data_IF_441668323791
#
_entry.id   IF_441668323791
#
_cell.length_a   1.000
_cell.length_b   1.000
_cell.length_c   1.000
_cell.angle_alpha   90.00
_cell.angle_beta   90.00
_cell.angle_gamma   90.00
#
_symmetry.space_group_name_H-M   'P 1'
#
loop_
_entity.id
_entity.type
_entity.pdbx_description
1 polymer ?
#
# COMPACT_ATOMS: atom_id res chain seq x y z
N UNK A 1 -2.12 -4.77 3.70
CA UNK A 1 -2.05 -3.87 3.97
C UNK A 1 -1.99 -2.91 5.53
N UNK A 2 -3.05 -2.99 6.21
CA UNK A 2 -3.33 -3.05 7.65
C UNK A 2 -2.12 -3.31 8.69
N UNK A 3 -1.92 -4.58 8.04
CA UNK A 3 -0.54 -5.06 9.09
C UNK A 3 0.81 -4.62 8.83
N UNK A 4 1.16 -4.15 7.39
CA UNK A 4 1.81 -3.74 6.81
C UNK A 4 2.10 -1.89 7.78
N UNK A 5 1.09 -1.52 7.38
CA UNK A 5 0.38 0.06 8.32
C UNK A 5 1.38 0.04 9.51
N UNK A 6 0.65 -0.63 10.35
CA UNK A 6 0.48 -1.06 11.89
C UNK A 6 2.15 -1.19 12.17
N UNK A 7 3.05 -1.90 11.55
CA UNK A 7 3.99 -2.32 11.73
C UNK A 7 5.24 -1.39 11.37
N UNK A 8 4.55 -0.55 10.07
CA UNK A 8 5.97 0.31 9.47
C UNK A 8 5.67 1.18 9.84
N UNK A 9 4.31 1.77 9.80
CA UNK A 9 4.04 2.86 9.94
C UNK A 9 3.50 3.62 11.74
N UNK A 10 4.14 2.54 12.48
CA UNK A 10 3.71 2.83 14.17
C UNK A 10 4.68 4.17 14.51
N UNK A 11 5.92 3.97 14.34
CA UNK A 11 6.24 5.44 14.36
C UNK A 11 5.86 6.58 13.80
N UNK A 12 5.62 7.07 12.52
CA UNK A 12 5.35 7.60 12.14
C UNK A 12 3.74 8.18 12.83
N UNK A 13 2.92 7.26 13.43
CA UNK A 13 1.15 7.19 14.25
C UNK A 13 2.01 8.01 15.53
N UNK A 14 2.97 7.18 16.02
CA UNK A 14 3.32 7.63 17.31
C UNK A 14 4.08 9.00 17.82
N UNK A 15 4.76 9.24 16.64
CA UNK A 15 5.51 10.56 16.84
C UNK A 15 4.27 11.82 15.92
N UNK A 16 3.89 11.67 15.73
CA UNK A 16 2.58 12.74 15.23
C UNK A 16 1.83 13.43 16.17
N UNK A 17 2.27 14.90 16.01
CA UNK A 17 1.49 16.17 16.70
C UNK A 17 -0.16 15.05 17.11
N UNK A 18 -0.77 15.50 15.86
CA UNK A 18 -1.98 14.66 15.43
C UNK A 18 -2.12 13.47 15.18
N UNK A 19 -2.51 12.60 15.62
CA UNK A 19 -2.75 11.00 15.02
C UNK A 19 -3.98 10.80 14.46
N UNK A 20 -4.68 11.91 13.56
CA UNK A 20 -5.20 11.50 12.64
C UNK A 20 -5.18 10.66 11.49
N UNK A 21 -5.25 9.74 10.95
CA UNK A 21 -5.43 8.43 10.01
C UNK A 21 -6.56 8.89 9.03
N UNK A 22 -6.55 9.05 7.52
CA UNK A 22 -8.02 8.74 6.70
C UNK A 22 -7.39 7.78 5.95
N UNK A 23 -9.04 7.11 6.45
CA UNK A 23 -9.18 6.12 4.71
C UNK A 23 -9.68 6.37 3.64
N UNK A 24 -8.97 6.41 2.80
CA UNK A 24 -10.25 7.24 1.82
C UNK A 24 -10.42 6.28 0.66
N UNK A 25 -11.56 6.55 0.65
CA UNK A 25 -12.74 5.57 -0.52
C UNK A 25 -12.62 4.21 0.10
N UNK A 26 -13.53 3.90 1.40
CA UNK A 26 -13.32 2.81 2.41
C UNK A 26 -14.89 1.98 1.36
N UNK A 27 -15.77 3.02 0.70
CA UNK A 27 -16.54 2.03 -0.58
C UNK A 27 -17.57 1.57 0.04
N UNK A 28 -18.04 0.63 -0.37
CA UNK A 28 -19.90 0.10 -0.04
C UNK A 28 -20.21 -0.17 1.80
N UNK A 29 -19.02 -0.44 2.36
CA UNK A 29 -18.98 -1.06 3.67
C UNK A 29 -17.84 -0.19 4.20
N UNK A 30 -17.89 0.18 5.89
CA UNK A 30 -17.10 0.75 6.65
C UNK A 30 -16.39 -0.39 7.33
N UNK A 31 -16.56 -1.55 6.90
CA UNK A 31 -15.70 -2.81 7.62
C UNK A 31 -14.34 -2.45 7.18
N UNK A 32 -13.55 -1.96 6.41
CA UNK A 32 -11.91 -1.80 6.54
C UNK A 32 -12.09 -0.76 7.33
N UNK A 33 -12.43 0.19 7.45
CA UNK A 33 -12.08 1.51 8.29
C UNK A 33 -11.96 1.33 9.58
N UNK A 34 -13.47 0.05 9.31
CA UNK A 34 -13.56 -0.40 11.72
C UNK A 34 -12.79 -1.15 11.80
N UNK A 35 -12.11 -1.71 11.45
CA UNK A 35 -10.78 -2.99 11.47
C UNK A 35 -9.66 -2.23 11.53
N UNK A 36 -9.01 -1.33 10.49
CA UNK A 36 -7.94 0.04 10.77
C UNK A 36 -8.34 0.60 11.74
N UNK A 37 -9.08 0.96 12.32
CA UNK A 37 -9.49 1.83 13.47
C UNK A 37 -8.87 0.75 14.45
N UNK A 38 -9.33 -0.35 14.55
CA UNK A 38 -8.91 -1.07 15.62
C UNK A 38 -7.75 -1.45 15.78
N UNK A 39 -7.28 -1.41 14.75
CA UNK A 39 -6.10 -1.81 14.64
C UNK A 39 -4.75 -1.10 14.83
N UNK A 40 -5.14 0.48 14.35
CA UNK A 40 -4.70 1.58 15.27
C UNK A 40 -4.53 1.56 16.64
N UNK A 41 -5.93 1.46 17.01
CA UNK A 41 -6.11 1.82 18.25
C UNK A 41 -4.77 0.69 19.67
N UNK A 42 -4.19 -0.41 18.77
CA UNK A 42 -3.28 -0.71 19.62
C UNK A 42 -1.97 -0.28 19.59
N UNK A 43 -1.71 0.85 18.69
CA UNK A 43 -0.39 0.93 18.19
C UNK A 43 -0.14 2.99 19.21
N UNK A 44 -1.13 3.43 18.88
CA UNK A 44 -1.44 4.37 19.79
C UNK A 44 -3.12 4.76 20.17
N UNK A 45 -3.32 4.76 21.37
CA UNK A 45 -4.87 4.85 22.25
C UNK A 45 -5.44 5.94 21.57
N UNK A 46 -5.04 7.15 21.34
CA UNK A 46 -5.55 7.92 21.61
C UNK A 46 -5.60 8.41 19.68
N UNK A 47 -5.61 7.78 18.50
CA UNK A 47 -5.50 7.27 17.18
C UNK A 47 -6.98 7.94 16.97
N UNK A 48 -7.26 8.60 15.63
CA UNK A 48 -8.53 9.47 15.06
C UNK A 48 -8.27 8.20 14.21
N UNK A 49 -9.33 7.97 13.80
CA UNK A 49 -9.60 6.87 11.79
C UNK A 49 -10.63 8.47 10.94
N UNK A 50 -10.60 8.81 10.50
CA UNK A 50 -11.79 9.53 9.58
C UNK A 50 -11.79 8.34 8.17
N UNK A 51 -12.81 8.05 7.97
CA UNK A 51 -13.11 7.33 6.98
C UNK A 51 -14.10 8.19 6.07
N UNK A 52 -13.20 8.53 4.64
CA UNK A 52 -13.84 9.39 3.59
C UNK A 52 -14.23 8.33 2.38
N UNK A 53 -15.33 8.89 1.42
CA UNK A 53 -16.04 8.78 0.83
C UNK A 53 -16.72 9.66 -0.13
N UNK A 54 -16.91 9.48 -1.25
CA UNK A 54 -17.41 10.72 -2.21
C UNK A 54 -18.96 11.05 -2.83
N UNK A 55 -19.21 8.98 -2.04
CA UNK A 55 -20.77 8.90 -2.21
C UNK A 55 -21.48 9.19 -0.92
N UNK A 56 -22.59 9.98 -0.77
CA UNK A 56 -23.21 10.15 0.31
C UNK A 56 -23.97 10.01 0.89
N UNK A 57 -24.49 8.71 -0.18
CA UNK A 57 -25.52 7.26 0.31
C UNK A 57 -24.73 5.98 1.17
N UNK A 58 -23.19 5.96 0.65
CA UNK A 58 -22.30 5.49 1.33
C UNK A 58 -21.91 5.58 2.81
N UNK A 59 -21.95 6.86 2.93
CA UNK A 59 -20.98 7.50 3.77
C UNK A 59 -22.91 7.50 4.90
N UNK A 60 -23.85 7.98 5.18
CA UNK A 60 -25.00 8.01 5.30
C UNK A 60 -24.88 6.58 6.02
N UNK A 61 -24.69 5.24 4.72
CA UNK A 61 -24.89 3.92 5.61
C UNK A 61 -23.72 3.13 6.29
N UNK A 62 -22.60 4.31 6.29
CA UNK A 62 -21.19 3.98 7.39
C UNK A 62 -21.90 4.46 8.47
N UNK A 63 -22.41 5.84 8.87
CA UNK A 63 -22.91 6.37 10.04
C UNK A 63 -23.04 5.53 11.62
N UNK A 64 -23.98 4.20 11.00
CA UNK A 64 -24.13 3.58 12.73
C UNK A 64 -22.71 2.92 13.21
N UNK A 65 -21.43 2.47 11.87
CA UNK A 65 -20.29 2.39 12.71
C UNK A 65 -19.58 3.20 13.11
N UNK A 66 -19.86 4.43 13.06
CA UNK A 66 -19.11 5.23 13.73
C UNK A 66 -19.27 5.32 15.19
N UNK A 67 -17.50 5.67 16.02
CA UNK A 67 -17.40 5.24 17.48
C UNK A 67 -16.92 6.88 17.71
N UNK A 68 -17.17 7.88 18.10
CA UNK A 68 -16.05 9.68 18.12
C UNK A 68 -15.87 9.17 19.41
N UNK A 69 -14.75 9.94 19.60
CA UNK A 69 -13.59 10.36 18.09
C UNK A 69 -12.77 9.73 17.40
N UNK A 70 -12.97 8.08 17.97
CA UNK A 70 -12.13 7.15 17.33
C UNK A 70 -12.24 6.89 15.93
N UNK A 71 -13.30 6.72 15.25
CA UNK A 71 -14.12 6.72 13.96
C UNK A 71 -15.18 7.15 13.95
N UNK A 72 -14.87 8.69 12.74
CA UNK A 72 -15.46 8.69 11.96
C UNK A 72 -15.70 8.85 10.84
N UNK A 73 -16.92 9.43 9.95
CA UNK A 73 -16.95 8.78 8.39
C UNK A 73 -17.13 10.43 8.31
N UNK A 74 -17.02 11.09 6.91
CA UNK A 74 -17.83 12.02 6.05
C UNK A 74 -17.70 11.84 4.56
N UNK A 75 -18.23 13.04 4.12
CA UNK A 75 -17.86 12.90 2.33
C UNK A 75 -16.80 13.58 1.95
N UNK A 76 -16.07 13.25 1.13
CA UNK A 76 -14.68 13.62 1.25
C UNK A 76 -13.73 13.60 -0.53
N UNK A 77 -13.03 13.81 -0.71
CA UNK A 77 -12.18 12.91 -2.03
C UNK A 77 -10.74 13.64 -1.62
N UNK A 78 -9.65 13.61 -2.57
CA UNK A 78 -8.25 13.93 -2.63
C UNK A 78 -7.86 15.36 -1.92
N UNK A 79 -9.23 16.10 -1.55
CA UNK A 79 -9.05 17.19 -0.68
C UNK A 79 -9.03 16.76 0.83
N UNK A 80 -8.98 15.26 1.31
CA UNK A 80 -9.19 15.04 2.56
C UNK A 80 -9.96 15.49 3.69
N UNK A 81 -11.26 16.23 2.97
CA UNK A 81 -12.18 17.00 3.67
C UNK A 81 -11.45 18.62 4.45
N UNK A 82 -10.27 18.42 4.18
CA UNK A 82 -9.48 19.71 4.73
C UNK A 82 -8.37 19.61 5.59
N UNK A 83 -8.87 18.54 6.19
CA UNK A 83 -8.04 17.96 6.60
C UNK A 83 -6.44 16.95 6.87
N UNK A 84 -5.56 17.51 7.81
CA UNK A 84 -4.14 17.15 7.67
C UNK A 84 -3.60 15.98 7.80
N UNK A 85 -3.54 14.60 7.79
CA UNK A 85 -3.44 13.41 8.46
C UNK A 85 -2.01 13.57 8.45
N UNK A 86 -1.30 12.31 9.45
CA UNK A 86 -0.53 11.89 9.28
C UNK A 86 -0.02 10.86 8.59
N UNK A 87 -1.48 9.89 8.55
CA UNK A 87 -0.94 8.66 7.60
C UNK A 87 -2.69 8.81 6.54
N UNK A 88 -2.08 8.67 5.27
CA UNK A 88 -3.69 8.21 4.48
C UNK A 88 -3.52 6.79 4.08
N UNK A 89 -4.62 6.20 3.83
CA UNK A 89 -4.80 5.17 3.23
C UNK A 89 -5.39 4.93 2.46
N UNK A 90 -5.31 4.60 1.01
CA UNK A 90 -6.34 4.66 0.23
C UNK A 90 -5.54 3.41 -0.84
N UNK A 91 -6.60 2.42 -0.94
CA UNK A 91 -6.90 0.86 -0.85
C UNK A 91 -7.71 0.82 -2.69
N UNK A 92 -7.05 0.34 -3.86
CA UNK A 92 -8.56 0.45 -4.89
C UNK A 92 -8.97 1.79 -5.47
N UNK A 93 -8.59 3.39 -4.43
CA UNK A 93 -9.10 4.01 -5.35
C UNK A 93 -8.51 4.76 -6.87
N UNK A 94 -7.40 4.68 -6.80
CA UNK A 94 -6.82 5.10 -8.16
C UNK A 94 -6.76 4.25 -9.03
N UNK A 95 -7.50 2.89 -9.15
CA UNK A 95 -7.57 2.17 -9.99
C UNK A 95 -8.47 2.13 -11.13
N UNK A 96 -9.45 2.61 -10.96
CA UNK A 96 -10.66 3.49 -11.88
C UNK A 96 -9.97 4.86 -12.70
N UNK A 97 -8.83 5.53 -12.41
CA UNK A 97 -8.54 6.52 -12.74
C UNK A 97 -7.21 6.68 -13.83
N UNK A 98 -7.11 7.31 -14.92
CA UNK A 98 -6.00 7.30 -15.87
C UNK A 98 -4.46 7.35 -15.51
N UNK A 99 -3.45 7.17 -15.91
CA UNK A 99 -2.19 6.73 -15.24
C UNK A 99 -1.80 9.05 -14.38
N UNK A 100 -2.44 9.79 -15.48
CA UNK A 100 -2.20 11.47 -15.50
C UNK A 100 -3.28 11.65 -14.29
N UNK A 101 -4.26 11.63 -14.16
CA UNK A 101 -5.06 11.27 -13.12
C UNK A 101 -4.27 11.07 -12.02
N UNK A 102 -4.14 9.47 -11.99
CA UNK A 102 -3.49 9.30 -10.69
C UNK A 102 -1.97 9.87 -10.37
N UNK A 103 -1.35 10.36 -11.04
CA UNK A 103 -0.68 11.46 -10.64
C UNK A 103 -0.53 12.53 -9.94
N UNK A 104 -1.87 13.16 -10.53
CA UNK A 104 -2.52 14.82 -9.77
C UNK A 104 -2.82 14.18 -8.53
N UNK A 105 -3.83 13.18 -8.67
CA UNK A 105 -4.35 12.42 -7.12
C UNK A 105 -3.27 12.45 -6.36
N UNK A 106 -2.07 12.22 -5.99
CA UNK A 106 -0.77 11.69 -6.00
C UNK A 106 0.01 12.56 -5.37
N UNK A 107 0.12 14.15 -6.19
CA UNK A 107 0.37 15.65 -5.64
C UNK A 107 -0.75 16.39 -4.85
N UNK A 108 -2.05 16.15 -5.10
CA UNK A 108 -3.23 16.95 -4.24
C UNK A 108 -2.71 16.29 -2.82
N UNK A 109 -3.07 14.62 -2.77
CA UNK A 109 -3.10 14.13 -1.44
C UNK A 109 -1.69 14.42 -0.10
N UNK A 110 -0.61 13.73 -1.15
CA UNK A 110 0.62 14.54 -0.57
C UNK A 110 0.95 15.95 0.50
N UNK A 111 0.52 16.87 -0.88
CA UNK A 111 -0.23 18.48 -0.58
C UNK A 111 -1.02 18.29 0.54
N UNK A 112 -1.62 17.48 0.80
CA UNK A 112 -2.79 17.56 2.33
C UNK A 112 -1.86 16.80 3.55
N UNK A 113 -0.89 16.16 3.36
CA UNK A 113 -0.50 15.37 4.70
C UNK A 113 0.00 16.52 5.41
N UNK A 114 0.09 15.78 6.78
CA UNK A 114 0.80 16.52 8.28
C UNK A 114 2.49 17.06 7.45
N UNK A 115 3.13 17.67 8.64
CA UNK A 115 4.29 17.50 7.89
C UNK A 115 4.93 16.02 8.94
N UNK A 116 5.53 15.58 8.06
CA UNK A 116 6.32 13.63 8.25
C UNK A 116 5.25 12.66 7.92
N UNK A 117 4.12 13.05 7.59
CA UNK A 117 3.02 12.56 6.90
C UNK A 117 3.12 11.44 5.96
N UNK A 118 2.53 10.20 5.80
CA UNK A 118 2.76 9.64 4.79
C UNK A 118 0.87 9.31 4.05
N UNK A 119 0.95 8.90 2.76
CA UNK A 119 0.18 7.89 1.94
C UNK A 119 0.39 6.49 1.84
N UNK A 120 -0.09 5.87 1.74
CA UNK A 120 -0.08 4.13 1.16
C UNK A 120 -1.13 3.91 0.52
N UNK A 121 -0.75 4.36 -1.15
CA UNK A 121 -1.67 3.80 -2.13
C UNK A 121 -1.42 2.43 -2.89
N UNK A 122 -2.86 1.94 -3.06
CA UNK A 122 -2.54 0.74 -3.80
C UNK A 122 -3.55 -0.02 -3.87
N UNK A 123 -3.57 -1.05 -4.52
CA UNK A 123 -4.37 -2.37 -5.05
C UNK A 123 -4.33 -3.54 -4.28
N UNK A 124 -5.43 -4.09 -4.38
CA UNK A 124 -5.44 -5.43 -3.58
C UNK A 124 -6.44 -6.07 -4.33
N UNK A 125 -6.84 -7.77 -4.19
CA UNK A 125 -7.57 -8.73 -5.15
C UNK A 125 -8.75 -8.14 -3.56
N UNK A 126 -9.59 -8.97 -4.30
CA UNK A 126 -11.56 -8.69 -3.09
C UNK A 126 -11.20 -9.54 -1.97
N UNK A 127 -10.31 -10.19 -2.28
CA UNK A 127 -10.15 -11.55 -0.56
C UNK A 127 -8.62 -10.89 -0.01
N UNK A 128 -7.62 -10.02 -0.24
CA UNK A 128 -6.55 -9.47 0.44
C UNK A 128 -5.98 -10.47 0.17
N UNK A 129 -5.84 -11.17 -0.75
CA UNK A 129 -4.39 -12.44 -1.08
C UNK A 129 -3.20 -11.78 -1.95
N UNK A 130 -3.71 -10.80 -2.58
CA UNK A 130 -2.35 -10.09 -3.82
C UNK A 130 -2.96 -8.48 -3.32
N UNK A 131 -1.91 -7.72 -3.15
CA UNK A 131 -1.74 -6.55 -3.24
C UNK A 131 -0.18 -5.84 -3.67
N UNK A 132 -0.23 -5.00 -4.11
CA UNK A 132 0.73 -3.75 -3.88
C UNK A 132 0.50 -2.46 -3.86
N UNK A 133 1.27 -1.58 -2.91
CA UNK A 133 1.26 -0.43 -2.55
C UNK A 133 2.70 0.44 -2.56
N UNK A 134 2.73 1.72 -2.58
CA UNK A 134 3.49 2.48 -2.96
C UNK A 134 3.29 3.20 -1.56
N UNK A 135 4.65 3.26 -0.70
CA UNK A 135 5.05 4.48 0.19
C UNK A 135 5.30 5.91 -0.24
N UNK A 136 4.29 6.87 0.06
CA UNK A 136 4.34 8.15 -0.48
C UNK A 136 4.61 9.05 0.71
N UNK A 137 5.60 9.77 0.22
CA UNK A 137 6.12 11.03 1.25
C UNK A 137 5.98 12.32 0.83
N UNK A 138 5.97 13.32 1.48
CA UNK A 138 5.44 14.40 0.93
C UNK A 138 6.43 15.25 -0.26
N UNK A 139 7.81 14.45 -0.17
CA UNK A 139 8.61 14.69 -1.41
C UNK A 139 8.48 13.52 -2.42
N UNK A 140 7.49 12.93 -2.37
CA UNK A 140 7.39 11.70 -3.36
C UNK A 140 7.00 10.01 -3.17
N UNK A 141 7.24 9.45 -4.03
CA UNK A 141 7.31 8.44 -3.80
C UNK A 141 8.34 7.19 -3.07
N UNK A 142 8.51 6.50 -2.42
CA UNK A 142 9.21 6.37 -1.41
C UNK A 142 9.83 4.74 -1.71
N UNK A 143 8.37 3.75 -1.77
CA UNK A 143 9.00 2.62 -2.20
C UNK A 143 7.48 1.78 -2.63
N UNK A 144 8.12 0.83 -3.29
CA UNK A 144 6.90 -0.23 -3.48
C UNK A 144 6.88 -1.72 -2.57
N UNK A 145 5.61 -2.34 -2.17
CA UNK A 145 5.50 -3.47 -1.84
C UNK A 145 4.73 -4.36 -2.26
N UNK A 146 5.14 -5.43 -2.25
CA UNK A 146 4.50 -6.71 -2.94
C UNK A 146 4.18 -7.32 -1.79
N UNK A 147 2.74 -8.16 -1.67
CA UNK A 147 2.22 -8.37 -0.69
C UNK A 147 1.27 -9.33 -1.13
N UNK A 148 1.78 -10.98 -0.68
CA UNK A 148 0.77 -11.63 -0.98
C UNK A 148 0.77 -12.85 0.01
N UNK A 149 -0.58 -13.90 -0.25
CA UNK A 149 -0.88 -15.00 0.45
C UNK A 149 0.13 -15.90 -0.52
N UNK A 150 1.18 -16.34 0.04
CA UNK A 150 2.14 -17.13 -0.51
C UNK A 150 1.92 -18.63 -0.81
N UNK A 151 0.71 -18.65 -0.38
CA UNK A 151 0.17 -20.04 -1.17
C UNK A 151 -0.97 -20.09 -2.21
N UNK A 152 -1.35 -18.79 -2.70
CA UNK A 152 -2.28 -18.50 -3.66
C UNK A 152 -1.72 -17.96 -5.04
N UNK A 153 0.08 -17.82 -4.44
CA UNK A 153 0.51 -17.69 -6.56
C UNK A 153 1.63 -18.32 -6.72
N UNK A 154 1.27 -18.58 -8.13
CA UNK A 154 2.81 -19.88 -8.76
C UNK A 154 3.94 -19.13 -8.53
N UNK A 155 3.79 -17.28 -8.95
CA UNK A 155 5.13 -16.78 -9.06
C UNK A 155 4.57 -15.65 -8.82
N UNK A 156 5.81 -15.00 -8.55
CA UNK A 156 5.79 -13.30 -8.09
C UNK A 156 5.46 -12.32 -9.03
N UNK A 157 5.27 -12.55 -10.64
CA UNK A 157 4.91 -11.91 -11.92
C UNK A 157 3.38 -11.98 -11.76
N UNK A 158 2.96 -12.63 -10.90
CA UNK A 158 1.50 -12.68 -10.94
C UNK A 158 0.90 -11.25 -10.14
N UNK A 159 1.85 -10.80 -9.21
CA UNK A 159 1.65 -9.35 -8.54
C UNK A 159 1.36 -8.33 -9.33
N UNK A 160 2.39 -8.44 -10.98
CA UNK A 160 1.58 -7.17 -11.86
C UNK A 160 0.77 -7.10 -11.97
N UNK A 161 -0.64 -8.01 -11.80
CA UNK A 161 -1.89 -7.36 -11.81
C UNK A 161 -2.67 -6.44 -10.49
N UNK A 162 -1.79 -5.87 -9.98
CA UNK A 162 -1.58 -5.02 -8.54
C UNK A 162 -0.80 -4.58 -8.59
N UNK A 163 -0.04 -3.84 -9.22
CA UNK A 163 0.72 -3.00 -9.62
C UNK A 163 -0.31 -1.51 -9.74
N UNK A 164 0.02 -0.41 -8.70
CA UNK A 164 -0.56 0.42 -8.53
C UNK A 164 -0.34 1.34 -9.89
N UNK A 165 -1.59 1.87 -10.09
CA UNK A 165 -2.12 2.95 -11.97
C UNK A 165 -0.11 3.60 -12.38
N UNK A 166 0.15 4.04 -11.35
CA UNK A 166 1.61 4.42 -11.81
C UNK A 166 2.43 4.06 -12.44
N UNK A 167 2.41 2.40 -12.79
CA UNK A 167 3.77 0.69 -12.82
C UNK A 167 2.71 -0.19 -13.16
N UNK A 168 1.31 0.13 -13.90
CA UNK A 168 0.70 -1.26 -14.00
C UNK A 168 1.15 -1.08 -15.66
N UNK A 169 0.91 0.12 -16.53
CA UNK A 169 1.04 0.15 -17.84
C UNK A 169 2.38 0.73 -18.32
N UNK A 170 3.38 0.39 -17.19
CA UNK A 170 5.20 0.57 -17.38
C UNK A 170 5.68 -1.03 -16.95
N UNK A 171 4.76 -1.87 -16.74
CA UNK A 171 5.32 -3.32 -17.25
C UNK A 171 5.60 -4.31 -18.07
N UNK A 172 6.70 -3.09 -19.24
CA UNK A 172 6.66 -3.76 -20.27
C UNK A 172 8.19 -3.72 -20.18
N UNK A 173 8.80 -4.42 -21.59
CA UNK A 173 10.26 -4.79 -21.31
C UNK A 173 11.13 -3.22 -21.97
N UNK A 174 12.07 -3.12 -21.16
CA UNK A 174 12.33 -1.54 -20.77
C UNK A 174 12.39 -0.60 -19.84
N UNK A 175 11.22 -0.99 -18.98
CA UNK A 175 11.05 -0.42 -17.88
C UNK A 175 11.69 -1.31 -16.56
N UNK A 176 11.95 -0.17 -16.21
CA UNK A 176 12.52 -0.80 -14.62
C UNK A 176 11.77 -1.61 -13.83
N UNK A 177 10.19 -1.40 -13.68
CA UNK A 177 9.31 -2.60 -12.48
C UNK A 177 9.38 -3.62 -13.41
N UNK A 178 9.64 -3.37 -15.03
CA UNK A 178 9.61 -5.17 -15.74
C UNK A 178 10.70 -5.71 -15.57
N UNK A 179 11.84 -5.44 -15.32
CA UNK A 179 13.46 -5.64 -15.30
C UNK A 179 12.98 -6.36 -14.09
N UNK A 180 12.45 -5.52 -12.57
CA UNK A 180 12.30 -5.94 -11.42
C UNK A 180 11.45 -7.26 -11.08
N UNK A 181 10.18 -7.34 -12.05
CA UNK A 181 9.62 -8.65 -11.71
C UNK A 181 10.07 -9.60 -12.29
N UNK A 182 10.58 -9.41 -13.59
CA UNK A 182 11.60 -10.70 -14.38
C UNK A 182 12.65 -10.93 -13.23
N UNK A 183 13.42 -10.46 -13.07
CA UNK A 183 14.39 -10.58 -11.86
C UNK A 183 14.03 -11.23 -10.37
N UNK A 184 12.71 -10.70 -10.02
CA UNK A 184 11.79 -11.78 -8.93
C UNK A 184 11.47 -12.81 -9.06
N UNK A 185 11.31 -13.47 -10.41
CA UNK A 185 10.71 -14.59 -10.59
C UNK A 185 11.55 -15.48 -11.43
N UNK A 186 12.61 -14.56 -11.88
CA UNK A 186 13.95 -15.86 -11.85
C UNK A 186 14.53 -16.24 -10.47
N UNK A 187 14.64 -14.97 -9.41
CA UNK A 187 15.37 -15.65 -8.09
C UNK A 187 14.20 -16.74 -7.76
N UNK A 188 12.43 -16.75 -7.92
CA UNK A 188 11.65 -17.70 -7.56
C UNK A 188 12.20 -18.68 -7.90
N UNK A 189 12.22 -18.80 -9.10
CA UNK A 189 12.76 -20.43 -9.98
C UNK A 189 14.14 -20.87 -9.45
N UNK A 190 15.22 -19.69 -9.19
CA UNK A 190 16.03 -20.46 -8.16
C UNK A 190 16.05 -21.01 -7.22
N UNK A 191 14.96 -20.95 -6.60
CA UNK A 191 14.66 -21.28 -5.12
C UNK A 191 13.71 -22.36 -5.37
N UNK A 192 13.64 -23.13 -5.95
CA UNK A 192 12.86 -24.13 -6.75
C UNK A 192 12.62 -25.34 -5.01
N UNK A 193 14.30 -25.40 -5.08
CA UNK A 193 14.61 -26.69 -4.38
C UNK A 193 14.09 -26.55 -2.62
N UNK A 194 13.95 -24.88 -2.71
CA UNK A 194 13.34 -24.67 -1.21
C UNK A 194 12.00 -24.89 -0.90
N UNK A 195 11.53 -24.91 -2.12
CA UNK A 195 9.91 -25.62 -2.21
C UNK A 195 9.80 -26.72 -0.94
N UNK A 196 10.35 -27.69 -1.10
CA UNK A 196 10.08 -28.96 0.06
C UNK A 196 10.04 -28.40 0.92
N UNK A 197 9.86 -27.00 1.79
CA UNK A 197 10.11 -26.29 2.94
C UNK A 197 8.44 -25.66 2.89
N UNK A 198 7.89 -25.28 1.84
CA UNK A 198 6.99 -24.55 2.03
C UNK A 198 7.10 -23.53 1.14
N UNK A 199 5.92 -23.19 0.23
CA UNK A 199 5.66 -21.42 -0.54
C UNK A 199 6.57 -20.52 0.42
N UNK A 200 6.32 -20.25 1.61
CA UNK A 200 6.49 -19.61 2.39
C UNK A 200 8.19 -19.06 2.56
N UNK A 201 9.38 -20.49 2.69
CA UNK A 201 10.56 -20.28 2.55
C UNK A 201 10.88 -20.09 1.39
N UNK A 202 10.29 -20.51 0.11
CA UNK A 202 10.69 -20.19 -1.57
C UNK A 202 10.45 -18.61 -1.46
N UNK A 203 9.88 -18.34 -1.21
CA UNK A 203 9.19 -16.53 -1.14
C UNK A 203 10.63 -15.98 -0.36
N UNK A 204 11.04 -16.39 1.00
CA UNK A 204 11.94 -15.76 1.76
C UNK A 204 13.28 -15.61 1.13
N UNK A 205 13.64 -17.18 0.56
CA UNK A 205 14.78 -17.57 -0.68
C UNK A 205 14.93 -16.36 -1.35
N UNK A 206 13.72 -16.41 -2.79
CA UNK A 206 13.73 -15.43 -3.36
C UNK A 206 13.86 -13.92 -3.02
N UNK A 207 13.53 -13.90 -1.94
CA UNK A 207 13.47 -11.68 -1.49
C UNK A 207 14.98 -11.90 -0.78
N UNK A 208 15.73 -12.83 -0.57
CA UNK A 208 16.84 -12.80 -0.09
C UNK A 208 17.93 -12.99 -1.30
N UNK A 209 17.54 -13.46 -2.21
CA UNK A 209 18.49 -14.02 -3.69
C UNK A 209 18.53 -12.42 -4.22
N UNK A 210 17.28 -11.74 -4.21
CA UNK A 210 17.27 -10.64 -4.48
C UNK A 210 18.13 -9.48 -4.17
N UNK A 211 17.93 -9.50 -2.81
CA UNK A 211 19.14 -8.18 -2.32
C UNK A 211 20.47 -8.68 -2.56
N UNK A 212 20.71 -10.14 -2.41
CA UNK A 212 22.24 -10.64 -2.67
C UNK A 212 22.80 -10.26 -4.02
N UNK A 213 21.83 -10.12 -5.06
CA UNK A 213 21.93 -9.48 -6.68
C UNK A 213 22.25 -7.98 -6.38
N UNK A 214 22.11 -7.14 -5.70
CA UNK A 214 22.02 -5.89 -5.52
C UNK A 214 20.62 -5.13 -5.64
N UNK A 215 19.16 -5.60 -5.49
CA UNK A 215 18.18 -5.30 -5.72
C UNK A 215 18.07 -4.87 -4.51
N UNK A 216 17.53 -2.96 -3.99
CA UNK A 216 17.69 -2.26 -2.81
C UNK A 216 16.22 -2.75 -2.07
N UNK A 217 16.35 -3.88 -1.58
CA UNK A 217 15.12 -4.22 -1.13
C UNK A 217 15.18 -4.76 0.29
N UNK A 218 14.40 -4.27 1.14
CA UNK A 218 13.79 -4.91 2.12
C UNK A 218 13.02 -6.22 2.32
N UNK A 219 13.59 -7.47 3.10
CA UNK A 219 13.49 -8.41 3.32
C UNK A 219 12.86 -9.16 4.40
N UNK A 220 12.51 -8.09 5.92
CA UNK A 220 12.55 -7.77 6.95
C UNK A 220 10.91 -8.73 7.04
N UNK A 221 10.31 -8.28 5.99
CA UNK A 221 8.77 -9.14 6.04
C UNK A 221 8.46 -9.94 5.29
N UNK A 222 9.21 -10.63 4.74
CA UNK A 222 9.07 -11.78 3.99
C UNK A 222 8.57 -12.98 4.80
N UNK A 223 8.75 -13.21 5.45
CA UNK A 223 7.81 -14.17 6.49
C UNK A 223 6.71 -14.02 6.61
N UNK A 224 5.98 -12.77 6.14
CA UNK A 224 4.20 -12.30 5.95
C UNK A 224 3.92 -12.16 4.81
N UNK A 225 5.11 -12.94 3.94
CA UNK A 225 4.75 -12.53 2.24
C UNK A 225 4.49 -11.02 1.82
N UNK A 226 5.29 -10.26 2.22
CA UNK A 226 5.49 -8.89 1.93
C UNK A 226 6.95 -8.41 1.10
N UNK A 227 7.58 -7.87 0.62
CA UNK A 227 8.81 -8.09 0.19
C UNK A 227 8.68 -6.18 -0.69
N UNK A 228 9.47 -5.10 0.58
CA UNK A 228 9.64 -3.94 0.11
C UNK A 228 10.44 -3.62 -0.80
N UNK A 229 10.44 -3.23 -2.25
CA UNK A 229 11.73 -2.37 -2.88
C UNK A 229 12.12 -1.20 -3.59
N UNK A 230 13.04 -0.42 -2.78
CA UNK A 230 13.07 1.26 -2.89
C UNK A 230 12.78 1.49 -4.45
N UNK A 231 11.84 3.02 -3.98
CA UNK A 231 11.23 3.34 -5.58
C UNK A 231 11.79 3.91 -6.43
N UNK A 232 13.08 3.96 -6.21
CA UNK A 232 14.42 4.20 -7.55
C UNK A 232 14.52 2.92 -8.44
N UNK A 233 14.65 2.32 -7.93
CA UNK A 233 14.65 0.95 -8.61
C UNK A 233 13.42 0.75 -9.49
N UNK A 234 12.18 0.76 -9.61
CA UNK A 234 11.38 0.20 -9.89
C UNK A 234 10.55 1.59 -10.61
N UNK A 235 11.00 2.61 -10.49
CA UNK A 235 10.64 4.03 -11.06
C UNK A 235 10.11 4.12 -12.69
N UNK A 236 9.09 4.53 -13.37
CA UNK A 236 8.86 4.88 -14.25
C UNK A 236 10.13 5.47 -15.05
N UNK A 237 10.94 4.65 -16.02
CA UNK A 237 11.50 5.24 -16.91
C UNK A 237 10.86 6.42 -17.63
N UNK A 238 11.70 7.68 -17.75
CA UNK A 238 11.51 9.14 -18.35
C UNK A 238 11.59 8.84 -20.19
N UNK A 239 10.59 8.37 -20.65
CA UNK A 239 10.75 8.35 -21.98
C UNK A 239 11.53 9.91 -22.72
N UNK A 240 12.58 9.35 -23.00
CA UNK A 240 13.71 10.27 -24.27
C UNK A 240 13.03 11.15 -25.15
#
# INVERSE_FOLDING_TARGET
>A
MDNWITARLAGTLRSAADPLVVDLGYGATPVTAVELAARLARVRSDVRVLGLEIDADRVAAAMPAADPPRLTFARGGFELAGERPAIVRAANVLRQYDEAAAARAWLTLRAGLAPGGVLVEGTCDELGRLGCWVLLEQGGPRSLTFACRVEAIERPGQLAERLPKALIHRNVPGEAIHEFLAAFDAAWDAAAAVSTFGPRQRWIAAGTALARSGWPVDVTRTRHGELTVDWTAVAPRCSA
#
